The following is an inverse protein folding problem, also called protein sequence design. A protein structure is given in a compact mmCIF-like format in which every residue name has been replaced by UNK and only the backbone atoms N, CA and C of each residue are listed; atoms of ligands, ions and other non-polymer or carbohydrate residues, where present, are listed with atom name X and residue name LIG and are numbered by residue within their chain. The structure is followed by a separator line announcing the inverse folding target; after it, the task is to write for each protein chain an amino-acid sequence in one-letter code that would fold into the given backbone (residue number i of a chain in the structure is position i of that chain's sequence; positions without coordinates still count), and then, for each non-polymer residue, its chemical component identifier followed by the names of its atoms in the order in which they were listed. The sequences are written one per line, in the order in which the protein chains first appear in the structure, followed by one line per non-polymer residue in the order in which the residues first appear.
data_IF_029600239727
#
_entry.id   IF_029600239727
#
_cell.length_a   1.000
_cell.length_b   1.000
_cell.length_c   1.000
_cell.angle_alpha   90.00
_cell.angle_beta   90.00
_cell.angle_gamma   90.00
#
_symmetry.space_group_name_H-M   'P 1'
#
loop_
_entity.id
_entity.type
_entity.pdbx_description
1 polymer ?
#
# COMPACT_ATOMS: atom_id res chain seq x y z
N UNK A 1 10.49 -4.89 5.68
CA UNK A 1 9.36 -4.28 5.69
C UNK A 1 8.48 -5.45 6.07
N UNK A 2 7.10 -5.45 7.25
CA UNK A 2 6.43 -6.37 7.36
C UNK A 2 4.82 -6.41 5.82
N UNK A 3 4.89 -7.78 5.43
CA UNK A 3 3.99 -7.64 4.88
C UNK A 3 2.84 -7.78 5.28
N UNK A 4 1.71 -7.16 4.71
CA UNK A 4 0.62 -7.00 5.21
C UNK A 4 -0.59 -8.18 4.85
N UNK A 5 -0.43 -8.19 3.42
CA UNK A 5 -1.55 -9.01 2.78
C UNK A 5 -0.95 -9.64 1.26
N UNK A 6 -0.95 -10.54 1.24
CA UNK A 6 -0.86 -11.18 -0.38
C UNK A 6 -2.11 -10.97 -1.36
N UNK A 7 -1.79 -10.94 -2.69
CA UNK A 7 -2.96 -10.85 -3.59
C UNK A 7 -2.25 -12.12 -5.01
N UNK A 8 -3.05 -12.23 -5.78
CA UNK A 8 -2.69 -13.00 -6.72
C UNK A 8 -1.00 -12.57 -7.53
N UNK A 9 -1.36 -11.53 -7.97
CA UNK A 9 -0.46 -10.53 -8.42
C UNK A 9 0.48 -9.32 -8.33
N UNK A 10 0.06 -9.26 -6.78
CA UNK A 10 1.01 -8.45 -5.92
C UNK A 10 1.05 -8.71 -4.66
N UNK A 11 1.74 -7.67 -4.09
CA UNK A 11 1.78 -8.05 -2.31
C UNK A 11 1.83 -6.48 -1.71
N UNK A 12 0.89 -6.31 -0.54
CA UNK A 12 1.30 -5.07 -0.04
C UNK A 12 1.67 -5.10 1.69
N UNK A 13 2.52 -3.74 1.28
CA UNK A 13 3.57 -3.86 2.41
C UNK A 13 3.12 -2.70 3.26
N UNK A 14 4.19 -2.65 4.41
CA UNK A 14 4.23 -1.03 4.81
C UNK A 14 5.49 -1.14 5.73
N UNK A 15 6.71 -0.32 5.33
CA UNK A 15 8.14 0.04 6.03
C UNK A 15 7.80 0.16 7.38
N UNK A 16 8.89 0.31 8.18
CA UNK A 16 9.38 0.17 9.45
C UNK A 16 10.23 2.05 8.76
N UNK A 17 9.79 2.85 9.52
CA UNK A 17 10.15 4.41 9.51
C UNK A 17 10.01 4.58 8.41
N UNK A 18 8.80 5.02 7.75
CA UNK A 18 8.63 5.53 6.37
C UNK A 18 8.17 6.62 6.89
N UNK A 19 8.12 7.69 5.73
CA UNK A 19 8.01 9.39 5.69
C UNK A 19 6.49 9.61 5.07
N UNK A 20 6.11 10.45 6.24
CA UNK A 20 4.62 11.08 5.82
C UNK A 20 4.72 11.59 4.01
N UNK A 21 3.43 11.78 3.25
CA UNK A 21 1.92 11.51 4.15
C UNK A 21 2.02 9.49 4.15
N UNK A 22 1.16 9.37 5.27
CA UNK A 22 0.73 7.69 5.66
C UNK A 22 0.26 7.19 4.03
N UNK A 23 1.52 6.28 3.79
CA UNK A 23 1.15 5.53 2.63
C UNK A 23 1.85 3.89 2.70
N UNK A 24 0.81 3.15 1.80
CA UNK A 24 1.70 1.89 1.88
C UNK A 24 1.86 1.32 -0.06
N UNK A 25 2.99 0.18 0.08
CA UNK A 25 3.63 0.10 -0.93
C UNK A 25 2.82 -1.54 -1.45
N UNK A 26 2.82 -1.08 -2.60
CA UNK A 26 2.20 -2.61 -3.73
C UNK A 26 3.56 -2.93 -4.60
N UNK A 27 4.06 -4.25 -4.65
CA UNK A 27 4.89 -4.45 -5.31
C UNK A 27 4.29 -5.78 -6.13
N UNK A 28 4.30 -5.46 -7.32
CA UNK A 28 3.75 -5.91 -8.55
C UNK A 28 4.50 -7.56 -8.59
N UNK A 29 4.04 -8.86 -9.12
CA UNK A 29 4.82 -9.67 -9.29
C UNK A 29 6.02 -9.51 -10.62
N UNK A 30 5.76 -8.75 -11.01
CA UNK A 30 6.58 -8.39 -12.72
C UNK A 30 7.93 -6.95 -12.30
N UNK A 31 7.70 -6.72 -10.94
CA UNK A 31 8.86 -6.02 -9.77
C UNK A 31 8.76 -4.40 -10.18
N UNK A 32 7.73 -4.35 -10.93
CA UNK A 32 6.75 -2.79 -10.79
C UNK A 32 6.34 -2.50 -8.62
N UNK A 33 6.95 -0.96 -8.87
CA UNK A 33 5.87 -0.67 -7.16
C UNK A 33 5.19 0.50 -7.60
N UNK A 34 4.60 0.31 -6.51
CA UNK A 34 3.94 1.53 -6.42
C UNK A 34 3.42 2.18 -5.23
N UNK A 35 3.27 3.28 -4.56
CA UNK A 35 3.65 3.54 -3.15
C UNK A 35 1.95 4.58 -3.07
N UNK A 36 0.72 4.01 -2.27
CA UNK A 36 -0.80 4.30 -2.44
C UNK A 36 -0.50 5.36 -0.97
N UNK A 37 -1.19 6.35 -1.20
CA UNK A 37 -1.26 7.34 0.34
C UNK A 37 -2.83 6.45 0.88
N UNK A 38 -2.84 6.68 2.06
CA UNK A 38 -3.66 6.08 2.52
C UNK A 38 -5.30 7.04 2.94
N UNK A 39 -5.17 8.08 2.58
CA UNK A 39 -6.65 8.82 2.86
C UNK A 39 -7.05 9.13 1.89
N UNK A 40 -6.75 9.25 0.48
CA UNK A 40 -7.33 9.19 -0.91
C UNK A 40 -7.47 8.13 -1.59
N UNK A 41 -6.14 7.29 -1.19
CA UNK A 41 -5.85 5.83 -2.22
C UNK A 41 -5.48 6.08 -3.07
N UNK A 42 -4.72 7.57 -3.45
CA UNK A 42 -3.78 8.17 -4.34
C UNK A 42 -2.84 7.48 -4.92
N UNK A 43 -1.99 7.38 -5.92
CA UNK A 43 -0.87 7.11 -6.25
C UNK A 43 0.17 8.42 -6.06
N UNK A 44 1.25 7.79 -5.09
CA UNK A 44 1.76 8.92 -4.84
C UNK A 44 3.16 8.68 -5.95
N UNK A 45 3.57 7.61 -5.99
CA UNK A 45 4.50 7.22 -6.41
C UNK A 45 4.75 6.07 -7.28
N UNK A 46 5.08 5.71 -8.33
CA UNK A 46 5.13 4.67 -9.10
C UNK A 46 4.51 4.56 -10.40
N UNK A 47 4.70 3.67 -11.30
CA UNK A 47 4.29 3.56 -13.17
C UNK A 47 3.22 2.02 -13.04
N UNK A 48 2.54 2.21 -12.25
CA UNK A 48 1.51 1.01 -12.44
C UNK A 48 0.34 1.34 -12.51
N UNK A 49 -0.23 0.84 -13.94
CA UNK A 49 -1.65 1.27 -14.06
C UNK A 49 -2.80 1.27 -12.86
N UNK A 50 -3.66 2.21 -12.78
CA UNK A 50 -4.40 2.00 -11.70
C UNK A 50 -5.88 0.59 -12.13
N UNK A 51 -5.62 0.24 -13.11
CA UNK A 51 -6.25 -0.96 -13.32
C UNK A 51 -5.68 -2.07 -13.07
N UNK A 52 -4.52 -2.49 -12.59
CA UNK A 52 -3.79 -3.38 -11.83
C UNK A 52 -3.78 -3.02 -10.52
N UNK A 53 -4.26 -2.25 -10.35
CA UNK A 53 -4.41 -1.88 -8.70
C UNK A 53 -5.65 -1.88 -8.06
N UNK A 54 -6.78 -2.44 -8.81
CA UNK A 54 -7.91 -2.40 -8.72
C UNK A 54 -8.38 -2.91 -7.21
N UNK A 55 -8.04 -4.14 -7.35
CA UNK A 55 -8.49 -5.21 -6.31
C UNK A 55 -8.01 -4.74 -5.27
N UNK A 56 -6.68 -4.39 -4.66
CA UNK A 56 -5.82 -3.56 -3.56
C UNK A 56 -6.86 -2.91 -3.35
N UNK A 57 -7.16 -1.42 -4.42
CA UNK A 57 -7.61 -0.35 -3.83
C UNK A 57 -8.79 -0.55 -3.43
N UNK A 58 -9.63 -1.73 -3.68
CA UNK A 58 -10.91 -1.93 -3.15
C UNK A 58 -10.70 -2.50 -1.94
N UNK A 59 -10.05 -3.43 -1.46
CA UNK A 59 -9.57 -3.89 -0.44
C UNK A 59 -8.84 -2.95 0.90
N UNK A 60 -7.90 -2.53 0.35
CA UNK A 60 -7.73 -0.99 0.86
C UNK A 60 -8.92 0.20 1.62
N UNK A 61 -9.73 0.31 0.56
CA UNK A 61 -10.82 1.33 1.05
C UNK A 61 -11.07 0.34 2.33
N UNK A 62 -11.99 -1.05 2.18
CA UNK A 62 -12.55 -1.73 2.96
C UNK A 62 -12.07 -1.69 4.74
N UNK A 63 -9.87 -1.64 4.52
CA UNK A 63 -9.55 -1.87 5.30
C UNK A 63 -8.57 -0.61 6.08
N UNK A 64 -8.97 0.37 5.38
CA UNK A 64 -8.23 1.82 5.60
C UNK A 64 -7.91 2.14 7.03
N UNK A 65 -8.50 2.02 8.02
CA UNK A 65 -8.25 1.87 9.74
C UNK A 65 -7.63 1.19 10.16
N UNK A 66 -7.35 -0.39 9.44
CA UNK A 66 -6.27 -1.15 10.08
C UNK A 66 -5.03 -0.81 9.51
N UNK A 67 -4.87 -0.18 8.04
CA UNK A 67 -3.88 0.19 7.38
C UNK A 67 -3.28 1.48 8.49
N UNK A 68 -3.92 2.30 8.57
CA UNK A 68 -3.15 3.66 9.45
C UNK A 68 -2.69 3.33 10.76
N UNK A 69 -3.49 2.55 11.41
CA UNK A 69 -3.28 1.92 12.47
C UNK A 69 -1.43 1.53 12.72
N UNK A 70 -1.61 0.32 11.31
CA UNK A 70 -0.46 -0.68 11.05
C UNK A 70 0.60 0.44 11.07
N UNK A 71 0.22 1.84 10.33
CA UNK A 71 1.29 2.44 9.25
C UNK A 71 1.51 3.16 11.00
N UNK A 72 0.95 3.84 11.83
CA UNK A 72 1.24 4.57 12.97
C UNK A 72 2.05 3.44 14.19
N UNK A 73 1.66 2.63 14.31
CA UNK A 73 2.74 1.65 14.62
C UNK A 73 4.05 1.36 14.27
N UNK A 74 4.48 1.23 13.05
CA UNK A 74 5.43 1.04 12.63
C UNK A 74 6.72 2.37 12.37
N UNK A 75 5.86 3.52 12.74
CA UNK A 75 6.30 4.75 12.76
C UNK A 75 6.98 4.94 14.42
N UNK A 76 6.77 4.50 15.19
CA UNK A 76 6.69 4.59 16.49
C UNK A 76 8.57 3.92 16.83
#
# INVERSE_FOLDING_TARGET
MPLIKRFANCQVRINLKDHAPPHFHVLMRDGKEALIELSGLEILQGNVPRRELSEVLQWAASNRNMLMNKFEELQK
#
